data_IF_989023033612
#
_entry.id   IF_989023033612
#
_cell.length_a   1.000
_cell.length_b   1.000
_cell.length_c   1.000
_cell.angle_alpha   90.00
_cell.angle_beta   90.00
_cell.angle_gamma   90.00
#
_symmetry.space_group_name_H-M   'P 1'
#
loop_
_entity.id
_entity.type
_entity.pdbx_description
1 polymer ?
#
# COMPACT_ATOMS: atom_id res chain seq x y z
N UNK A 1 25.83 -19.13 -20.13
CA UNK A 1 23.79 -20.24 -20.06
C UNK A 1 23.81 -19.08 -19.05
N UNK A 2 22.87 -18.16 -19.38
CA UNK A 2 22.19 -17.32 -18.07
C UNK A 2 21.27 -18.35 -17.25
N UNK A 3 21.13 -18.67 -16.53
CA UNK A 3 20.15 -18.91 -15.48
C UNK A 3 19.13 -18.00 -15.26
N UNK A 4 18.00 -18.70 -16.34
CA UNK A 4 16.64 -17.67 -16.43
C UNK A 4 16.27 -17.94 -14.62
N UNK A 5 16.64 -16.88 -13.87
CA UNK A 5 15.51 -16.51 -13.09
C UNK A 5 14.26 -17.10 -12.78
N UNK A 6 13.71 -18.30 -12.75
CA UNK A 6 12.76 -18.92 -13.03
C UNK A 6 11.74 -17.99 -11.38
N UNK A 7 11.38 -16.86 -11.16
CA UNK A 7 10.80 -16.44 -10.44
C UNK A 7 9.28 -17.37 -10.29
N UNK A 8 9.19 -17.50 -9.03
CA UNK A 8 8.20 -18.86 -8.71
C UNK A 8 6.88 -17.94 -8.38
N UNK A 9 5.87 -18.06 -9.84
CA UNK A 9 4.39 -17.51 -9.66
C UNK A 9 4.04 -17.49 -8.23
N UNK A 10 3.61 -16.45 -7.11
CA UNK A 10 3.10 -17.06 -6.15
C UNK A 10 1.71 -16.87 -6.32
N UNK A 11 1.47 -15.68 -6.61
CA UNK A 11 -0.25 -15.04 -6.81
C UNK A 11 -0.41 -15.03 -8.38
N UNK A 12 -1.49 -15.12 -9.00
CA UNK A 12 -2.24 -14.87 -10.05
C UNK A 12 -2.01 -13.14 -10.70
N UNK A 13 -2.19 -13.09 -11.72
CA UNK A 13 -1.92 -11.24 -11.77
C UNK A 13 -3.54 -10.46 -11.34
N UNK A 14 -4.53 -11.24 -11.21
CA UNK A 14 -5.57 -10.61 -10.38
C UNK A 14 -5.47 -10.39 -9.20
N UNK A 15 -4.69 -11.61 -8.34
CA UNK A 15 -4.34 -11.64 -6.89
C UNK A 15 -3.21 -10.31 -6.27
N UNK A 16 -2.35 -10.64 -7.44
CA UNK A 16 -1.05 -9.46 -7.35
C UNK A 16 -2.17 -7.88 -6.97
N UNK A 17 -2.86 -7.76 -8.33
CA UNK A 17 -3.83 -6.68 -8.87
C UNK A 17 -4.38 -6.33 -7.14
N UNK A 18 -5.08 -7.39 -6.77
CA UNK A 18 -5.88 -7.00 -5.49
C UNK A 18 -5.06 -6.46 -4.31
N UNK A 19 -3.70 -7.13 -4.39
CA UNK A 19 -2.82 -6.80 -2.96
C UNK A 19 -1.92 -5.72 -3.56
N UNK A 20 -1.62 -5.27 -4.46
CA UNK A 20 -0.77 -3.79 -4.89
C UNK A 20 -1.01 -3.29 -5.75
N UNK A 21 -2.05 -3.49 -6.42
CA UNK A 21 -2.76 -2.60 -7.46
C UNK A 21 -3.45 -1.34 -6.44
N UNK A 22 -3.58 -0.47 -7.43
CA UNK A 22 -4.52 0.83 -6.72
C UNK A 22 -5.36 0.43 -5.94
N UNK A 23 -6.43 0.91 -5.24
CA UNK A 23 -7.32 0.50 -4.69
C UNK A 23 -8.74 0.96 -5.37
N UNK A 24 -9.91 0.47 -6.04
CA UNK A 24 -10.59 0.33 -6.52
C UNK A 24 -11.95 0.23 -6.35
N UNK A 25 -12.28 1.35 -5.25
CA UNK A 25 -13.19 1.65 -4.14
C UNK A 25 -14.64 1.18 -4.72
N UNK A 26 -15.68 0.62 -4.44
CA UNK A 26 -17.16 0.95 -4.29
C UNK A 26 -17.75 1.97 -3.36
N UNK A 27 -18.77 2.33 -3.57
CA UNK A 27 -19.74 3.34 -2.78
C UNK A 27 -19.58 3.34 -1.04
N UNK A 28 -19.52 2.36 -0.71
CA UNK A 28 -19.19 1.53 0.59
C UNK A 28 -17.58 2.06 1.02
N UNK A 29 -16.98 1.25 0.65
CA UNK A 29 -15.74 1.51 0.87
C UNK A 29 -15.24 2.87 0.71
N UNK A 30 -15.61 3.72 -0.34
CA UNK A 30 -14.97 5.16 -0.83
C UNK A 30 -15.35 5.96 0.90
N UNK A 31 -16.85 5.50 1.21
CA UNK A 31 -17.17 6.34 2.45
C UNK A 31 -16.49 5.87 3.64
N UNK A 32 -15.80 4.60 3.60
CA UNK A 32 -15.54 4.09 5.16
C UNK A 32 -14.18 4.63 4.70
N UNK A 33 -13.17 4.53 3.89
CA UNK A 33 -12.05 4.66 3.51
C UNK A 33 -11.44 6.25 3.64
N UNK A 34 -12.61 7.34 3.14
CA UNK A 34 -12.40 8.46 3.02
C UNK A 34 -13.23 9.53 4.14
N UNK A 35 -13.44 8.74 4.95
CA UNK A 35 -14.28 9.09 6.10
C UNK A 35 -12.81 9.77 7.43
N UNK A 36 -12.59 10.77 7.22
CA UNK A 36 -11.14 11.33 7.98
C UNK A 36 -11.96 11.82 9.18
N UNK A 37 -11.00 11.38 10.54
CA UNK A 37 -10.49 12.12 11.69
C UNK A 37 -10.66 13.77 11.19
N UNK A 38 -10.86 14.31 12.55
CA UNK A 38 -9.53 15.74 12.70
C UNK A 38 -8.80 16.24 12.27
N UNK A 39 -8.13 15.39 12.96
CA UNK A 39 -6.75 15.11 12.70
C UNK A 39 -5.82 14.54 11.48
N UNK A 40 -6.59 13.67 10.55
CA UNK A 40 -5.88 13.20 8.88
C UNK A 40 -6.81 14.33 8.38
N UNK A 41 -7.84 14.95 8.35
CA UNK A 41 -8.24 16.26 7.56
C UNK A 41 -7.35 17.65 7.84
N UNK A 42 -6.91 17.66 8.95
CA UNK A 42 -5.93 19.06 9.32
C UNK A 42 -4.20 18.74 8.95
N UNK A 43 -3.84 17.21 8.51
CA UNK A 43 -2.99 16.43 8.28
C UNK A 43 -2.76 17.50 6.57
N UNK A 44 -4.18 16.88 6.08
CA UNK A 44 -3.90 17.10 4.37
C UNK A 44 -4.33 18.79 3.89
N UNK A 45 -5.30 19.20 5.18
CA UNK A 45 -5.10 20.91 5.07
C UNK A 45 -3.80 21.73 4.94
N UNK A 46 -3.21 21.22 5.55
CA UNK A 46 -1.45 21.55 5.99
C UNK A 46 -1.06 22.02 4.20
N UNK A 47 -1.37 21.25 3.52
CA UNK A 47 -1.06 20.93 2.32
C UNK A 47 -0.89 22.13 1.07
N UNK A 48 -0.15 22.57 0.37
CA UNK A 48 -0.26 23.88 -0.10
C UNK A 48 -0.97 23.31 -1.79
N UNK A 49 -1.89 24.14 -1.89
CA UNK A 49 -2.81 23.65 -2.88
C UNK A 49 -3.72 22.90 -3.42
N UNK A 50 -4.88 23.01 -3.52
CA UNK A 50 -6.54 21.95 -3.74
C UNK A 50 -5.65 20.58 -4.26
N UNK A 51 -4.87 20.59 -5.26
CA UNK A 51 -4.02 18.93 -5.67
C UNK A 51 -3.37 18.64 -4.88
N UNK A 52 -2.44 19.05 -4.01
CA UNK A 52 -1.84 18.58 -3.25
C UNK A 52 -2.99 17.46 -1.56
N UNK A 53 -3.15 18.46 -1.36
CA UNK A 53 -4.65 18.35 -0.45
C UNK A 53 -5.20 17.15 -0.84
N UNK A 54 -5.33 16.69 -1.62
CA UNK A 54 -6.74 15.71 -2.49
C UNK A 54 -5.54 14.53 -2.90
N UNK A 55 -4.29 14.79 -2.85
CA UNK A 55 -3.30 14.08 -2.88
C UNK A 55 -3.30 13.29 -1.39
N UNK A 56 -2.78 14.04 -0.50
CA UNK A 56 -3.10 13.61 0.71
C UNK A 56 -4.30 12.96 1.27
N UNK A 57 -5.18 13.02 1.04
CA UNK A 57 -6.59 12.67 1.06
C UNK A 57 -6.72 11.19 0.79
N UNK A 58 -6.13 11.02 -0.53
CA UNK A 58 -6.08 9.79 -1.47
C UNK A 58 -4.97 8.47 -0.71
N UNK A 59 -3.84 9.26 -0.50
CA UNK A 59 -2.61 8.44 0.27
C UNK A 59 -3.56 7.99 1.72
N UNK A 60 -3.98 9.13 2.48
CA UNK A 60 -4.64 8.36 3.89
C UNK A 60 -5.62 7.36 3.35
N UNK A 61 -6.78 7.15 2.56
CA UNK A 61 -7.79 6.55 2.43
C UNK A 61 -7.05 5.37 2.14
N UNK A 62 -6.12 4.75 0.97
CA UNK A 62 -5.68 3.87 0.31
C UNK A 62 -4.71 3.04 1.30
N UNK A 63 -4.34 4.29 2.23
CA UNK A 63 -2.89 2.99 3.28
C UNK A 63 -4.05 3.05 4.53
N UNK A 64 -4.99 3.53 4.65
CA UNK A 64 -6.40 2.55 5.80
C UNK A 64 -6.50 1.65 5.35
N UNK A 65 -6.73 1.86 4.30
CA UNK A 65 -7.49 0.49 3.06
C UNK A 65 -6.01 -0.65 3.12
N UNK A 66 -5.18 -0.84 2.57
CA UNK A 66 -3.92 -1.68 2.32
C UNK A 66 -2.82 -1.41 3.12
N UNK A 67 -2.27 -0.25 3.92
CA UNK A 67 -1.35 -0.13 4.96
C UNK A 67 0.00 -0.54 3.89
N UNK A 68 -0.23 0.55 2.71
CA UNK A 68 1.18 0.48 1.71
C UNK A 68 0.86 1.85 0.92
N UNK A 69 1.74 2.45 0.67
CA UNK A 69 1.99 3.65 -0.70
C UNK A 69 1.38 2.94 -1.88
N UNK A 70 0.90 4.24 -2.57
CA UNK A 70 0.71 3.90 -4.41
C UNK A 70 1.49 5.19 -4.79
N UNK A 71 1.91 4.86 -6.35
CA UNK A 71 2.43 5.74 -7.11
C UNK A 71 1.40 5.76 -8.11
N UNK A 72 1.25 7.25 -8.01
CA UNK A 72 -0.24 7.78 -9.03
C UNK A 72 -0.22 9.13 -9.23
N UNK A 73 -0.90 9.11 -10.66
CA UNK A 73 -0.88 10.76 -11.23
C UNK A 73 -2.39 11.21 -10.47
N UNK A 74 -2.75 12.37 -10.37
CA UNK A 74 -3.90 12.64 -9.98
C UNK A 74 -4.92 12.32 -11.19
N UNK A 75 -4.85 12.78 -12.31
CA UNK A 75 -5.61 12.35 -13.44
C UNK A 75 -5.91 10.96 -13.65
N UNK A 76 -5.21 9.48 -13.24
CA UNK A 76 -5.37 9.00 -13.38
C UNK A 76 -6.61 8.12 -11.97
N UNK A 77 -6.50 8.86 -11.57
CA UNK A 77 -7.51 8.35 -10.02
C UNK A 77 -8.75 8.60 -10.61
N UNK A 78 -9.93 7.65 -10.26
CA UNK A 78 -10.99 7.23 -10.40
C UNK A 78 -12.42 8.69 -10.29
N UNK A 79 -12.74 8.93 -11.36
CA UNK A 79 -13.27 9.90 -10.84
C UNK A 79 -14.30 10.02 -10.06
N UNK A 80 -14.72 8.84 -10.04
CA UNK A 80 -15.81 8.97 -8.85
C UNK A 80 -14.93 9.33 -7.05
N UNK A 81 -13.97 8.73 -6.96
CA UNK A 81 -12.97 8.97 -5.77
C UNK A 81 -12.71 10.74 -5.77
N UNK A 82 -12.63 11.14 -6.89
CA UNK A 82 -12.29 12.76 -6.58
C UNK A 82 -13.31 13.19 -6.59
N UNK A 83 -14.35 12.76 -7.26
CA UNK A 83 -16.13 13.38 -6.64
C UNK A 83 -16.41 13.67 -5.71
N UNK A 84 -16.30 12.70 -4.59
CA UNK A 84 -16.56 12.49 -3.51
C UNK A 84 -15.92 12.96 -2.73
N UNK A 85 -14.58 13.06 -2.23
CA UNK A 85 -13.43 13.93 -2.01
C UNK A 85 -13.93 15.56 -2.06
N UNK A 86 -14.34 15.77 -3.19
CA UNK A 86 -14.68 17.21 -3.82
C UNK A 86 -15.91 17.71 -2.99
N UNK A 87 -17.05 16.92 -3.35
CA UNK A 87 -17.76 17.11 -2.57
C UNK A 87 -18.37 17.02 -0.80
N UNK A 88 -17.10 15.92 -0.37
CA UNK A 88 -17.26 15.99 1.21
C UNK A 88 -16.20 17.31 1.47
N UNK A 89 -15.18 17.79 1.04
CA UNK A 89 -14.33 18.39 1.97
C UNK A 89 -13.81 19.99 1.11
N UNK A 90 -14.04 19.78 -0.34
CA UNK A 90 -14.39 21.00 -0.93
C UNK A 90 -15.34 21.36 -1.54
N UNK A 91 -16.46 21.53 -1.17
CA UNK A 91 -17.36 22.31 -1.65
C UNK A 91 -17.01 23.38 -2.61
N UNK A 92 -18.05 23.35 -3.44
CA UNK A 92 -17.55 24.72 -4.33
C UNK A 92 -16.67 25.18 -4.87
N UNK A 93 -15.54 24.71 -4.71
CA UNK A 93 -13.91 24.56 -5.50
C UNK A 93 -14.23 23.93 -6.34
N UNK A 94 -13.17 23.71 -7.64
CA UNK A 94 -12.92 23.26 -8.90
C UNK A 94 -11.96 22.47 -8.86
N UNK A 95 -12.14 21.10 -9.12
CA UNK A 95 -10.61 20.24 -9.32
C UNK A 95 -10.33 20.41 -10.67
N UNK A 96 -8.72 20.54 -10.77
CA UNK A 96 -8.08 20.56 -12.03
C UNK A 96 -6.89 19.59 -11.66
N UNK A 97 -6.65 18.55 -12.41
CA UNK A 97 -5.41 17.53 -11.76
C UNK A 97 -4.23 18.49 -12.45
N UNK A 98 -3.97 18.65 -11.53
CA UNK A 98 -2.44 19.16 -11.75
C UNK A 98 -1.28 18.16 -11.18
N UNK A 99 -0.09 18.58 -11.35
CA UNK A 99 0.86 17.57 -11.05
C UNK A 99 1.76 17.63 -9.72
N UNK A 100 1.63 17.10 -8.62
CA UNK A 100 2.40 16.86 -7.46
C UNK A 100 3.54 16.72 -7.46
N UNK A 101 4.16 17.56 -6.77
CA UNK A 101 5.83 17.24 -7.15
C UNK A 101 6.28 15.60 -6.31
N UNK A 102 7.08 14.82 -6.51
CA UNK A 102 7.54 13.55 -6.00
C UNK A 102 7.76 13.72 -4.38
N UNK A 103 8.54 15.23 -4.32
CA UNK A 103 9.00 15.28 -3.14
C UNK A 103 7.42 15.27 -1.63
N UNK A 104 7.01 15.91 -2.12
CA UNK A 104 5.08 16.29 -1.45
C UNK A 104 4.77 14.39 -1.07
N UNK A 105 4.81 14.01 -1.98
CA UNK A 105 4.36 12.68 -1.49
C UNK A 105 5.10 11.85 -1.03
N UNK A 106 6.19 12.03 -0.72
CA UNK A 106 7.53 11.63 0.08
C UNK A 106 7.29 12.32 1.65
N UNK A 107 7.17 13.68 1.60
CA UNK A 107 6.68 14.39 2.78
C UNK A 107 5.76 14.17 3.57
N UNK A 108 4.47 14.00 2.57
CA UNK A 108 3.16 13.28 3.45
C UNK A 108 2.88 12.06 3.46
N UNK A 109 3.82 11.09 3.07
CA UNK A 109 3.97 9.38 3.87
C UNK A 109 4.09 9.29 4.65
N UNK A 110 5.52 10.17 5.09
CA UNK A 110 6.33 10.17 6.52
C UNK A 110 5.10 10.68 7.52
N UNK A 111 4.70 11.95 7.31
CA UNK A 111 3.46 12.43 8.37
C UNK A 111 2.46 11.18 8.39
N UNK A 112 1.73 10.79 7.19
CA UNK A 112 1.05 9.75 7.66
C UNK A 112 1.17 8.69 8.21
N UNK A 113 2.69 8.13 8.13
CA UNK A 113 3.17 7.07 9.05
C UNK A 113 3.00 7.56 10.17
N UNK A 114 4.00 8.60 10.42
CA UNK A 114 3.39 9.18 11.86
C UNK A 114 2.45 9.00 12.74
N UNK A 115 1.42 9.53 11.87
CA UNK A 115 0.30 9.68 12.59
C UNK A 115 -0.42 8.63 12.78
N UNK A 116 -0.50 7.03 12.02
CA UNK A 116 -0.97 6.01 12.04
C UNK A 116 -0.05 5.24 12.96
N UNK A 117 1.44 5.64 13.71
CA UNK A 117 2.08 5.03 14.07
C UNK A 117 2.81 4.10 13.43
N UNK A 118 3.22 4.02 12.35
CA UNK A 118 4.06 3.06 11.59
C UNK A 118 5.16 3.42 10.83
N UNK A 119 6.06 2.75 10.50
CA UNK A 119 7.18 2.94 10.16
C UNK A 119 7.45 2.20 8.75
N UNK A 120 8.54 2.80 7.56
CA UNK A 120 9.00 2.00 6.42
C UNK A 120 9.86 1.14 6.69
N UNK A 121 9.26 0.57 5.59
CA UNK A 121 9.78 -1.18 5.48
C UNK A 121 11.05 -0.66 5.31
N UNK A 122 11.69 -1.81 6.00
CA UNK A 122 13.62 -1.55 6.50
C UNK A 122 13.75 -3.23 6.20
N UNK A 123 15.12 -3.25 5.92
CA UNK A 123 15.59 -4.83 5.62
C UNK A 123 16.04 -5.35 6.79
N UNK A 124 16.22 -4.72 7.56
CA UNK A 124 16.44 -5.47 9.24
C UNK A 124 15.34 -6.05 9.76
N UNK A 125 14.26 -5.86 9.16
CA UNK A 125 13.21 -7.11 9.29
C UNK A 125 12.73 -7.92 8.35
N UNK A 126 13.44 -8.06 7.30
CA UNK A 126 13.61 -9.33 6.77
C UNK A 126 13.73 -10.65 7.51
N UNK A 127 15.04 -10.73 8.33
CA UNK A 127 14.72 -12.33 8.73
C UNK A 127 13.44 -13.01 9.48
N UNK A 128 13.07 -11.74 10.09
CA UNK A 128 11.53 -12.25 10.76
C UNK A 128 10.90 -12.59 9.77
N UNK A 129 10.66 -12.28 8.77
CA UNK A 129 9.64 -12.45 7.35
C UNK A 129 10.11 -14.06 6.67
N UNK A 130 11.48 -14.28 7.19
CA UNK A 130 12.09 -15.05 6.61
C UNK A 130 11.76 -16.49 7.52
N UNK A 131 12.13 -16.33 8.71
CA UNK A 131 11.22 -17.16 9.70
C UNK A 131 10.09 -17.52 9.82
N UNK A 132 9.22 -16.85 9.72
CA UNK A 132 7.92 -16.96 9.59
C UNK A 132 7.55 -17.58 8.50
N UNK A 133 8.04 -17.62 7.35
CA UNK A 133 7.74 -18.12 5.97
C UNK A 133 8.20 -19.62 6.05
N UNK A 134 9.45 -20.09 6.44
CA UNK A 134 9.95 -21.34 7.25
C UNK A 134 9.29 -22.11 7.50
N UNK A 135 8.61 -21.50 8.66
CA UNK A 135 7.35 -22.17 9.44
C UNK A 135 6.18 -22.50 8.34
N UNK A 136 6.09 -21.71 7.96
CA UNK A 136 4.79 -21.86 7.14
C UNK A 136 5.15 -22.53 5.91
N UNK A 137 5.76 -23.02 5.35
CA UNK A 137 6.44 -23.75 4.12
C UNK A 137 6.73 -25.17 4.47
N UNK A 138 6.93 -25.54 5.79
CA UNK A 138 7.33 -26.72 6.48
C UNK A 138 5.69 -27.02 6.40
N UNK A 139 4.78 -26.73 6.37
CA UNK A 139 3.72 -27.15 6.96
C UNK A 139 2.66 -27.55 5.48
N UNK A 140 3.66 -27.54 4.12
CA UNK A 140 3.45 -27.38 3.06
C UNK A 140 1.70 -26.94 2.50
N UNK A 141 1.95 -25.50 3.02
CA UNK A 141 1.23 -24.69 3.08
C UNK A 141 1.18 -23.87 1.85
N UNK A 142 -0.50 -23.50 0.82
CA UNK A 142 -0.03 -22.41 -0.46
C UNK A 142 0.80 -21.31 -0.34
N UNK A 143 1.61 -21.43 -1.32
CA UNK A 143 2.41 -20.11 -1.23
C UNK A 143 1.81 -18.49 -1.27
N UNK A 144 0.53 -18.49 -2.02
CA UNK A 144 -0.51 -17.23 -1.47
C UNK A 144 -0.66 -17.26 -0.24
N UNK A 145 -1.27 -18.18 0.90
CA UNK A 145 -1.54 -17.99 2.32
C UNK A 145 0.11 -17.68 2.57
N UNK A 146 1.21 -18.14 2.27
CA UNK A 146 2.09 -17.95 3.02
C UNK A 146 2.22 -16.53 2.93
N UNK A 147 1.93 -15.54 1.61
CA UNK A 147 2.46 -14.20 1.08
C UNK A 147 0.83 -13.60 2.03
N UNK A 148 -0.14 -13.86 2.36
CA UNK A 148 -1.41 -13.26 2.99
C UNK A 148 -0.62 -13.28 4.30
N UNK A 149 -0.18 -14.12 5.30
CA UNK A 149 0.27 -14.12 6.81
C UNK A 149 1.80 -13.22 6.98
N UNK A 150 2.30 -12.90 5.89
CA UNK A 150 3.39 -12.14 6.04
C UNK A 150 2.56 -10.57 5.77
N UNK A 151 1.84 -10.56 5.33
CA UNK A 151 1.12 -8.79 5.17
C UNK A 151 0.67 -8.89 6.46
N UNK A 152 0.02 -9.65 6.78
CA UNK A 152 -0.52 -9.99 8.28
C UNK A 152 0.27 -9.54 9.24
N UNK A 153 1.16 -10.44 9.34
CA UNK A 153 2.91 -9.89 10.37
C UNK A 153 3.15 -8.37 10.30
N UNK A 154 3.57 -8.07 9.03
CA UNK A 154 3.85 -6.82 9.00
C UNK A 154 2.69 -5.82 9.49
N UNK A 155 1.36 -5.70 9.24
CA UNK A 155 0.62 -4.98 9.89
C UNK A 155 0.54 -5.17 10.98
N UNK A 156 0.39 -5.92 12.15
CA UNK A 156 0.91 -6.39 13.26
C UNK A 156 2.18 -5.58 13.80
N UNK A 157 3.50 -5.74 12.86
CA UNK A 157 4.71 -4.85 13.44
C UNK A 157 3.94 -3.38 12.82
N UNK A 158 3.31 -2.75 12.49
CA UNK A 158 3.11 -1.45 12.13
C UNK A 158 4.04 -0.91 11.02
N UNK A 159 4.63 -1.65 10.18
CA UNK A 159 5.35 -1.46 9.17
C UNK A 159 4.82 -1.67 7.75
N UNK A 160 5.06 -0.68 6.90
CA UNK A 160 4.72 -0.87 5.62
C UNK A 160 4.82 -1.73 4.96
N UNK A 161 4.21 -2.20 3.78
CA UNK A 161 4.21 -3.28 3.16
C UNK A 161 5.12 -2.77 2.13
N UNK A 162 6.51 -3.83 1.98
CA UNK A 162 7.28 -3.55 0.70
C UNK A 162 6.82 -3.99 -0.65
N UNK A 163 7.29 -3.93 -1.71
CA UNK A 163 6.99 -4.07 -2.88
C UNK A 163 6.72 -5.85 -2.88
N UNK A 164 5.97 -6.11 -4.11
CA UNK A 164 5.75 -7.32 -3.89
C UNK A 164 7.29 -8.58 -4.28
N UNK A 165 7.98 -7.89 -5.16
CA UNK A 165 8.92 -8.43 -5.33
C UNK A 165 9.90 -9.42 -4.35
N UNK A 166 9.82 -8.23 -3.04
CA UNK A 166 10.58 -8.50 -2.23
C UNK A 166 9.77 -9.52 -1.36
N UNK A 167 8.73 -10.03 -1.13
CA UNK A 167 7.89 -10.48 -0.57
C UNK A 167 8.01 -12.20 -1.24
N UNK A 168 7.47 -11.91 -2.26
CA UNK A 168 7.76 -13.09 -3.60
C UNK A 168 9.61 -13.77 -3.16
N UNK A 169 10.05 -12.74 -3.19
CA UNK A 169 11.73 -13.49 -3.31
C UNK A 169 12.39 -13.78 -1.90
N UNK A 170 11.09 -13.42 -0.91
CA UNK A 170 11.71 -14.34 0.58
C UNK A 170 11.18 -15.69 0.24
N UNK A 171 9.42 -15.84 -0.08
CA UNK A 171 8.91 -16.89 -0.37
C UNK A 171 9.40 -18.39 -1.36
N UNK A 172 10.45 -17.94 -2.32
CA UNK A 172 11.23 -19.04 -3.15
C UNK A 172 12.28 -19.50 -2.59
N UNK A 173 13.22 -18.37 -1.80
CA UNK A 173 14.16 -18.67 -1.11
C UNK A 173 13.96 -20.10 0.14
N UNK A 174 12.74 -19.27 0.48
CA UNK A 174 12.52 -20.53 1.39
C UNK A 174 12.01 -22.21 1.15
N UNK A 175 11.33 -21.81 -0.27
CA UNK A 175 11.04 -23.37 -0.86
C UNK A 175 11.97 -23.69 -1.51
N UNK A 176 13.20 -23.26 -1.84
CA UNK A 176 14.29 -24.02 -2.60
C UNK A 176 15.07 -24.03 -1.84
N UNK A 177 15.08 -23.69 -0.43
CA UNK A 177 15.76 -24.14 0.91
C UNK A 177 15.22 -25.86 1.95
N UNK A 178 13.83 -26.08 1.46
CA UNK A 178 13.14 -27.44 1.23
C UNK A 178 13.71 -28.46 0.63
N UNK A 179 13.57 -28.14 -0.80
CA UNK A 179 13.99 -28.79 -2.08
C UNK A 179 15.26 -30.02 -1.84
N UNK A 180 16.48 -28.73 -1.28
CA UNK A 180 17.77 -29.21 -1.34
C UNK A 180 17.41 -30.30 0.06
#
# INVERSE_FOLDING_TARGET
>A
MRALDEHLTIVSEAEKSALYGLPDFDDFQRAEHFALTAEELALAQQRDGLPAKIACILQIGYFKAKQAFFAFRLADIPAEDIAFLMRRYFPGQIFRPQAVRKEQYYLQRKEILRLFGYRFWSREFLPRLEARAAQLVMRNVMPAFVLTERIALLRQERMVRPGYHTLQAVISKCRAALET
#
